data_IF_514115503595
#
_entry.id   IF_514115503595
#
_cell.length_a   1.000
_cell.length_b   1.000
_cell.length_c   1.000
_cell.angle_alpha   90.00
_cell.angle_beta   90.00
_cell.angle_gamma   90.00
#
_symmetry.space_group_name_H-M   'P 1'
#
loop_
_entity.id
_entity.type
_entity.pdbx_description
1 polymer ?
#
# COMPACT_ATOMS: atom_id res chain seq x y z
N UNK A 1 -33.06 -11.04 49.33
CA UNK A 1 -32.21 -10.27 48.60
C UNK A 1 -31.34 -10.37 48.00
N UNK A 2 -31.87 -9.52 46.70
CA UNK A 2 -31.66 -10.03 44.60
C UNK A 2 -30.29 -10.01 44.56
N UNK A 3 -29.49 -10.54 44.47
CA UNK A 3 -27.66 -10.23 44.53
C UNK A 3 -27.90 -10.10 42.85
N UNK A 4 -27.50 -9.28 42.08
CA UNK A 4 -27.12 -8.75 40.52
C UNK A 4 -25.83 -9.03 40.80
N UNK A 5 -25.50 -9.83 39.66
CA UNK A 5 -24.47 -10.35 39.17
C UNK A 5 -24.03 -9.50 37.65
N UNK A 6 -23.06 -8.62 38.29
CA UNK A 6 -22.05 -8.00 36.55
C UNK A 6 -21.52 -8.77 36.00
N UNK A 7 -22.28 -8.98 34.67
CA UNK A 7 -20.79 -9.76 33.95
C UNK A 7 -20.34 -8.60 32.88
N UNK A 8 -18.84 -8.04 33.58
CA UNK A 8 -18.22 -7.89 32.55
C UNK A 8 -17.75 -8.09 31.11
N UNK A 9 -18.19 -8.22 30.30
CA UNK A 9 -17.42 -8.41 28.52
C UNK A 9 -16.72 -7.93 28.44
N UNK A 10 -15.71 -8.21 28.40
CA UNK A 10 -14.31 -7.61 27.79
C UNK A 10 -14.35 -8.35 26.37
N UNK A 11 -14.68 -7.24 25.00
CA UNK A 11 -14.09 -7.80 24.00
C UNK A 11 -12.87 -6.71 23.80
N UNK A 12 -12.10 -7.89 23.52
CA UNK A 12 -10.37 -7.58 23.22
C UNK A 12 -10.51 -7.10 21.24
N UNK A 13 -10.58 -5.77 21.08
CA UNK A 13 -10.73 -5.53 19.77
C UNK A 13 -9.35 -5.83 19.71
N UNK A 14 -8.51 -6.19 18.58
CA UNK A 14 -7.19 -6.70 18.25
C UNK A 14 -6.66 -5.50 18.33
N UNK A 15 -5.52 -5.02 19.16
CA UNK A 15 -4.86 -3.92 18.44
C UNK A 15 -4.16 -3.62 17.03
N UNK A 16 -4.84 -3.44 16.52
CA UNK A 16 -4.21 -3.25 15.20
C UNK A 16 -2.75 -1.92 15.52
N UNK A 17 -1.65 -2.55 15.26
CA UNK A 17 -0.46 -2.12 14.91
C UNK A 17 -0.17 -1.20 14.20
N UNK A 18 -0.72 0.32 14.12
CA UNK A 18 -0.37 0.66 13.26
C UNK A 18 0.97 1.17 12.95
N UNK A 19 1.26 0.50 11.73
CA UNK A 19 2.72 1.37 11.45
C UNK A 19 2.73 2.44 10.49
N UNK A 20 3.56 2.97 10.46
CA UNK A 20 3.70 4.45 10.17
C UNK A 20 4.59 4.50 9.46
N UNK A 21 4.48 3.57 8.19
CA UNK A 21 5.66 3.90 6.83
C UNK A 21 4.85 4.25 6.15
N UNK A 22 5.80 5.40 5.39
CA UNK A 22 5.22 5.89 3.88
C UNK A 22 5.96 5.20 2.55
N UNK A 23 5.16 5.68 1.60
CA UNK A 23 5.50 4.81 0.46
C UNK A 23 6.21 6.43 -0.77
N UNK A 24 6.96 6.16 -1.14
CA UNK A 24 7.33 7.31 -2.36
C UNK A 24 7.50 6.64 -3.31
N UNK A 25 6.60 7.08 -4.62
CA UNK A 25 6.54 7.17 -6.26
C UNK A 25 7.65 7.80 -6.70
N UNK A 26 9.03 7.51 -6.97
CA UNK A 26 9.74 8.33 -8.06
C UNK A 26 9.54 7.90 -9.18
N UNK A 27 9.38 8.75 -10.20
CA UNK A 27 9.41 8.86 -11.66
C UNK A 27 10.72 9.27 -12.36
N UNK A 28 11.71 8.65 -12.42
CA UNK A 28 12.97 8.85 -12.65
C UNK A 28 13.10 8.88 -14.45
N UNK A 29 12.07 8.35 -14.96
CA UNK A 29 11.47 8.63 -16.64
C UNK A 29 11.56 10.23 -16.95
N UNK A 30 11.56 10.15 -18.28
CA UNK A 30 11.21 11.16 -18.88
C UNK A 30 9.87 11.16 -19.87
N UNK A 31 8.88 10.63 -19.56
CA UNK A 31 7.48 10.29 -19.43
C UNK A 31 6.48 10.15 -18.18
N UNK A 32 5.02 10.51 -18.58
CA UNK A 32 4.48 10.80 -17.61
C UNK A 32 4.03 8.80 -17.52
N UNK A 33 3.67 8.72 -16.08
CA UNK A 33 3.22 7.70 -15.54
C UNK A 33 2.00 7.60 -14.67
N UNK A 34 1.20 6.41 -14.43
CA UNK A 34 0.43 5.87 -13.72
C UNK A 34 0.25 4.73 -12.94
N UNK A 35 0.39 5.55 -11.50
CA UNK A 35 0.48 3.82 -10.82
C UNK A 35 -0.70 3.81 -10.01
N UNK A 36 -0.87 2.39 -9.02
CA UNK A 36 -1.74 2.33 -8.53
C UNK A 36 -1.04 1.12 -6.89
N UNK A 37 -1.49 1.79 -6.10
CA UNK A 37 -1.20 0.88 -4.54
C UNK A 37 -1.85 -0.16 -4.21
N UNK A 38 -2.15 -1.39 -4.25
CA UNK A 38 -3.02 -2.30 -3.71
C UNK A 38 -2.20 -2.72 -2.68
N UNK A 39 -3.05 -2.89 -1.11
CA UNK A 39 -2.91 -3.89 0.05
C UNK A 39 -3.69 -5.11 -0.14
N UNK A 40 -2.69 -6.14 0.32
CA UNK A 40 -3.51 -7.70 0.00
C UNK A 40 -3.56 -8.44 1.16
N UNK A 41 -3.12 -8.15 2.31
CA UNK A 41 -3.30 -8.73 3.42
C UNK A 41 -4.46 -7.53 4.38
N UNK A 42 -5.02 -6.99 3.53
CA UNK A 42 -6.08 -6.13 4.13
C UNK A 42 -7.07 -6.92 5.36
N UNK A 43 -7.97 -6.40 5.82
CA UNK A 43 -8.60 -6.91 6.84
C UNK A 43 -10.06 -7.00 6.84
N UNK A 44 -10.32 -5.90 5.53
CA UNK A 44 -12.10 -5.65 4.89
C UNK A 44 -12.43 -7.20 4.67
N UNK A 45 -13.67 -7.30 4.38
CA UNK A 45 -14.42 -8.62 3.76
C UNK A 45 -14.28 -8.01 2.53
N UNK A 46 -13.52 -8.29 1.55
CA UNK A 46 -13.27 -7.98 0.17
C UNK A 46 -12.65 -9.41 -0.25
N UNK A 47 -12.48 -10.06 -1.26
CA UNK A 47 -11.99 -11.01 -2.09
C UNK A 47 -10.26 -10.62 -2.84
N UNK A 48 -10.37 -9.63 -2.63
CA UNK A 48 -9.33 -8.89 -3.84
C UNK A 48 -8.35 -8.15 -3.11
N UNK A 49 -7.21 -7.26 -3.20
CA UNK A 49 -6.14 -6.64 -3.26
C UNK A 49 -7.00 -5.32 -2.65
N UNK A 50 -6.82 -4.96 -1.96
CA UNK A 50 -7.72 -3.19 -2.16
C UNK A 50 -6.66 -2.30 -2.61
N UNK A 51 -7.19 -1.71 -3.43
CA UNK A 51 -6.63 -0.16 -4.18
C UNK A 51 -6.67 0.77 -2.94
N UNK A 52 -5.54 1.22 -2.38
CA UNK A 52 -5.41 2.29 -1.77
C UNK A 52 -5.22 3.59 -2.25
N UNK A 53 -4.67 3.62 -2.74
CA UNK A 53 -4.12 4.88 -4.21
C UNK A 53 -3.69 4.92 -5.16
N UNK A 54 -3.96 5.69 -6.35
CA UNK A 54 -3.88 5.87 -7.86
C UNK A 54 -3.52 7.05 -8.28
N UNK A 55 -2.79 7.15 -9.15
CA UNK A 55 -2.16 9.39 -9.66
C UNK A 55 -1.86 8.87 -10.81
N UNK A 56 -1.31 9.94 -11.06
CA UNK A 56 -0.84 10.36 -12.47
C UNK A 56 0.65 10.85 -11.73
N UNK A 57 1.86 10.61 -12.15
CA UNK A 57 2.82 11.17 -12.16
C UNK A 57 4.14 11.67 -13.46
N UNK A 58 3.54 13.54 -13.55
CA UNK A 58 4.72 13.90 -14.36
C UNK A 58 6.15 12.96 -14.81
N UNK A 59 6.98 13.45 -15.68
CA UNK A 59 8.44 13.15 -15.95
C UNK A 59 9.37 13.69 -14.62
N UNK A 60 10.08 12.82 -14.10
CA UNK A 60 10.85 13.37 -13.05
C UNK A 60 10.26 14.04 -11.90
N UNK A 61 8.56 13.75 -11.27
CA UNK A 61 8.11 14.08 -10.30
C UNK A 61 8.52 12.62 -9.34
N UNK A 62 8.03 13.11 -8.24
CA UNK A 62 8.23 12.56 -6.67
C UNK A 62 7.21 12.73 -5.91
N UNK A 63 6.13 11.64 -5.61
CA UNK A 63 5.22 11.71 -4.80
C UNK A 63 5.39 10.98 -3.60
N UNK A 64 5.05 11.70 -2.71
CA UNK A 64 5.36 11.04 -1.15
C UNK A 64 3.69 10.63 -0.35
N UNK A 65 3.52 9.33 -0.75
CA UNK A 65 1.93 8.89 -0.65
C UNK A 65 2.14 8.84 1.42
N UNK A 66 1.98 10.14 1.75
CA UNK A 66 1.73 10.57 3.56
C UNK A 66 0.72 9.74 4.13
N UNK A 67 0.31 8.29 4.01
CA UNK A 67 -0.83 7.41 4.41
C UNK A 67 -0.15 6.37 5.66
N UNK A 68 -1.23 7.15 6.61
CA UNK A 68 -0.49 5.86 7.92
C UNK A 68 -1.22 4.25 6.91
N UNK A 69 0.15 3.96 6.49
CA UNK A 69 -0.25 2.20 5.90
C UNK A 69 0.23 1.72 7.01
N UNK A 70 -0.39 0.28 7.29
CA UNK A 70 -0.65 -0.76 8.53
C UNK A 70 0.48 -1.89 7.59
N UNK A 71 1.59 -2.54 8.59
CA UNK A 71 2.37 -3.49 8.42
C UNK A 71 1.55 -4.57 7.23
N UNK A 72 2.56 -5.38 6.11
CA UNK A 72 1.37 -6.68 5.53
C UNK A 72 1.91 -6.53 4.21
N UNK A 73 1.64 -7.26 3.23
CA UNK A 73 1.93 -7.48 1.77
C UNK A 73 1.17 -6.43 1.07
N UNK A 74 2.17 -5.92 0.07
CA UNK A 74 1.65 -4.43 -0.99
C UNK A 74 1.98 -4.89 -2.19
N UNK A 75 1.33 -4.23 -3.16
CA UNK A 75 1.78 -4.47 -4.68
C UNK A 75 1.51 -3.42 -5.11
N UNK A 76 2.41 -2.76 -6.39
CA UNK A 76 2.72 -1.31 -7.02
C UNK A 76 2.37 -2.21 -8.00
N UNK A 77 1.42 -1.58 -9.26
CA UNK A 77 1.27 -1.58 -10.44
C UNK A 77 1.56 0.42 -11.17
N UNK A 78 2.23 -0.40 -12.42
CA UNK A 78 2.19 1.29 -13.13
C UNK A 78 2.43 0.92 -14.30
N UNK A 79 2.08 1.85 -15.24
CA UNK A 79 2.43 2.25 -16.84
C UNK A 79 2.43 3.61 -17.39
N UNK A 80 3.38 3.44 -18.41
CA UNK A 80 3.63 4.47 -19.30
C UNK A 80 2.45 4.90 -20.77
N UNK A 81 2.67 3.23 -21.45
CA UNK A 81 2.34 3.36 -22.29
C UNK A 81 0.60 3.01 -22.39
N UNK A 82 -0.15 2.33 -21.03
CA UNK A 82 -1.78 2.48 -20.90
C UNK A 82 -2.12 0.74 -20.76
N UNK A 83 -0.90 0.07 -20.66
CA UNK A 83 -0.61 -1.42 -20.47
C UNK A 83 0.01 -1.52 -19.11
N UNK A 84 -1.01 -2.21 -17.88
CA UNK A 84 -0.34 -2.53 -16.66
C UNK A 84 0.78 -3.39 -16.29
N UNK A 85 1.67 -3.32 -17.25
CA UNK A 85 2.66 -4.75 -17.35
C UNK A 85 3.50 -4.80 -16.01
N UNK A 86 4.02 -3.31 -15.67
CA UNK A 86 4.64 -3.64 -14.70
C UNK A 86 4.15 -3.75 -12.93
N UNK A 87 4.74 -4.73 -12.16
CA UNK A 87 4.22 -5.54 -10.88
C UNK A 87 5.38 -5.34 -9.64
N UNK A 88 5.37 -4.78 -8.47
CA UNK A 88 6.37 -5.11 -7.75
C UNK A 88 5.68 -5.26 -6.51
N UNK A 89 5.86 -6.76 -5.69
CA UNK A 89 5.69 -7.15 -4.50
C UNK A 89 6.35 -6.32 -3.35
N UNK A 90 5.30 -6.26 -2.51
CA UNK A 90 6.28 -5.54 -1.34
C UNK A 90 6.24 -6.18 0.14
N UNK A 91 6.87 -6.53 1.03
CA UNK A 91 6.58 -7.26 2.25
C UNK A 91 7.04 -6.32 3.04
N UNK A 92 6.10 -5.64 3.97
CA UNK A 92 6.41 -4.21 4.92
C UNK A 92 6.56 -4.74 6.21
N UNK A 93 7.34 -4.50 6.94
CA UNK A 93 7.72 -5.09 8.47
C UNK A 93 7.79 -3.84 9.35
N UNK A 94 7.48 -4.21 10.81
CA UNK A 94 7.45 -3.17 11.50
C UNK A 94 8.62 -2.34 12.20
N UNK A 95 10.01 -2.65 11.17
CA UNK A 95 11.10 -2.11 11.20
C UNK A 95 11.13 -0.92 9.91
N UNK A 96 10.41 -1.15 9.10
CA UNK A 96 10.34 -0.35 7.84
C UNK A 96 9.51 1.11 7.93
N UNK A 97 9.88 1.92 7.76
CA UNK A 97 10.02 3.33 7.98
C UNK A 97 9.63 4.04 6.42
N UNK A 98 10.06 3.48 5.23
CA UNK A 98 9.70 4.13 4.14
C UNK A 98 10.05 3.19 2.95
N UNK A 99 9.21 3.39 2.02
CA UNK A 99 9.71 2.02 0.86
C UNK A 99 9.73 3.31 -0.14
N UNK A 100 10.97 3.27 -1.22
CA UNK A 100 10.67 3.91 -2.42
C UNK A 100 10.67 3.29 -3.39
N UNK A 101 9.47 3.28 -4.76
CA UNK A 101 9.10 2.45 -5.66
C UNK A 101 9.46 3.49 -7.08
N UNK A 102 10.62 3.05 -7.37
CA UNK A 102 10.95 3.72 -8.51
C UNK A 102 10.70 2.98 -9.66
N UNK A 103 9.73 3.37 -10.27
CA UNK A 103 9.54 2.91 -11.78
C UNK A 103 10.76 2.60 -12.68
N UNK A 104 10.90 1.87 -13.36
CA UNK A 104 12.37 1.44 -13.99
C UNK A 104 11.97 1.22 -15.59
N UNK A 105 12.59 1.68 -16.37
CA UNK A 105 11.64 1.69 -17.91
C UNK A 105 12.09 -0.24 -18.23
N UNK A 106 10.79 -0.77 -18.35
CA UNK A 106 10.64 -2.07 -19.31
C UNK A 106 11.43 -1.95 -20.33
N UNK A 107 12.51 -2.47 -20.22
CA UNK A 107 13.27 -2.96 -21.60
C UNK A 107 12.84 -4.06 -21.56
N UNK A 108 11.43 -4.69 -21.85
CA UNK A 108 11.69 -6.09 -22.38
C UNK A 108 11.60 -6.17 -24.14
N UNK A 109 12.42 -6.57 -24.34
CA UNK A 109 13.13 -6.88 -25.42
C UNK A 109 11.87 -8.27 -25.89
N UNK A 110 11.13 -7.87 -26.91
CA UNK A 110 10.37 -8.97 -27.59
C UNK A 110 11.20 -10.05 -28.18
#
# INVERSE_FOLDING_TARGET
>A
MKKLIFVLVIILLPAIAFANFSIKFDNTTNKKMFYLLYWIDHTYDWPHPFNLAGGELKASETVDLNVSLTNGRYYVVWHDDGTWKNKVMMDVKDDIKSVTVTPIKSTMKR
#
